data_IF_076270489500
#
_entry.id   IF_076270489500
#
_cell.length_a   1.000
_cell.length_b   1.000
_cell.length_c   1.000
_cell.angle_alpha   90.00
_cell.angle_beta   90.00
_cell.angle_gamma   90.00
#
_symmetry.space_group_name_H-M   'P 1'
#
loop_
_entity.id
_entity.type
_entity.pdbx_description
1 polymer ?
#
# COMPACT_ATOMS: atom_id res chain seq x y z
N UNK A 1 -13.81 7.66 0.89
CA UNK A 1 -12.44 8.00 0.67
C UNK A 1 -11.64 7.59 -0.55
N UNK A 2 -11.30 9.01 -0.77
CA UNK A 2 -9.96 8.71 -1.60
C UNK A 2 -8.87 8.25 -1.43
N UNK A 3 -8.10 7.64 -2.47
CA UNK A 3 -6.61 7.19 -1.85
C UNK A 3 -5.76 7.95 -1.62
N UNK A 4 -6.11 9.13 -2.11
CA UNK A 4 -4.91 10.69 -1.33
C UNK A 4 -5.28 10.69 0.47
N UNK A 5 -6.13 10.17 0.89
CA UNK A 5 -6.44 9.76 2.17
C UNK A 5 -5.43 9.23 2.87
N UNK A 6 -4.52 8.56 2.40
CA UNK A 6 -4.16 7.46 2.70
C UNK A 6 -2.03 8.26 2.40
N UNK A 7 -1.70 9.22 1.62
CA UNK A 7 -0.75 10.07 1.61
C UNK A 7 -0.35 10.62 2.83
N UNK A 8 -0.29 9.77 4.10
CA UNK A 8 0.33 10.27 4.87
C UNK A 8 1.74 9.89 4.91
N UNK A 9 2.93 11.32 5.26
CA UNK A 9 4.09 11.24 5.05
C UNK A 9 4.67 9.99 5.62
N UNK A 10 3.91 9.69 7.19
CA UNK A 10 4.82 8.45 7.78
C UNK A 10 4.34 7.19 7.66
N UNK A 11 3.55 7.07 6.71
CA UNK A 11 3.30 5.67 5.79
C UNK A 11 4.04 5.39 4.55
N UNK A 12 4.31 6.39 4.40
CA UNK A 12 5.31 6.37 3.22
C UNK A 12 4.64 5.55 1.89
N UNK A 13 3.40 5.73 1.69
CA UNK A 13 2.80 5.57 0.75
C UNK A 13 3.48 5.98 -0.55
N UNK A 14 3.06 4.59 -1.65
CA UNK A 14 3.49 4.76 -2.66
C UNK A 14 3.01 3.33 -3.85
N UNK A 15 2.82 3.80 -4.58
CA UNK A 15 2.23 2.82 -6.11
C UNK A 15 3.40 1.55 -6.22
N UNK A 16 3.42 0.14 -6.31
CA UNK A 16 4.26 -0.71 -7.19
C UNK A 16 4.53 -0.48 -8.17
N UNK A 17 5.71 -0.95 -8.18
CA UNK A 17 6.52 -1.29 -9.95
C UNK A 17 6.45 -2.47 -10.87
N UNK A 18 6.20 -2.52 -12.07
CA UNK A 18 6.34 -3.64 -12.50
C UNK A 18 4.82 -4.26 -12.84
N UNK A 19 5.07 -5.79 -12.73
CA UNK A 19 4.14 -6.65 -12.26
C UNK A 19 2.78 -6.06 -11.68
N UNK A 20 2.92 -5.31 -10.27
CA UNK A 20 2.34 -5.17 -9.34
C UNK A 20 1.92 -3.70 -9.48
N UNK A 21 2.16 -3.19 -10.55
CA UNK A 21 1.43 -1.52 -10.67
C UNK A 21 0.38 -1.27 -10.26
N UNK A 22 -0.64 -1.89 -10.05
CA UNK A 22 -2.18 -1.50 -9.92
C UNK A 22 -2.55 -1.68 -8.40
N UNK A 23 -1.34 -2.09 -7.69
CA UNK A 23 -1.45 -2.31 -6.10
C UNK A 23 -0.31 -0.97 -5.52
N UNK A 24 -0.72 -0.86 -3.99
CA UNK A 24 0.27 -0.07 -3.36
C UNK A 24 0.30 -0.51 -1.98
N UNK A 25 1.41 0.18 -1.49
CA UNK A 25 2.06 0.25 -0.16
C UNK A 25 2.16 0.95 0.81
N UNK A 26 1.83 0.56 1.75
CA UNK A 26 2.13 1.53 2.92
C UNK A 26 3.13 0.83 4.00
N UNK A 27 3.99 1.48 4.86
CA UNK A 27 5.25 0.84 5.95
C UNK A 27 4.34 0.91 7.28
N UNK A 28 4.66 0.15 7.89
CA UNK A 28 3.74 -0.07 9.01
C UNK A 28 4.88 0.14 10.17
N UNK A 29 6.12 -1.00 10.04
CA UNK A 29 7.34 -0.65 11.25
C UNK A 29 8.44 -1.64 10.73
N UNK A 30 9.20 -1.18 10.95
CA UNK A 30 10.73 -2.02 10.50
C UNK A 30 10.65 -2.50 8.94
N UNK A 31 10.63 -4.02 9.01
CA UNK A 31 10.81 -3.99 7.68
C UNK A 31 9.00 -4.45 6.86
N UNK A 32 8.13 -4.34 7.45
CA UNK A 32 6.77 -5.23 7.51
C UNK A 32 6.25 -4.02 6.52
N UNK A 33 5.19 -4.16 5.62
CA UNK A 33 5.10 -3.49 4.41
C UNK A 33 3.54 -4.18 4.45
N UNK A 34 2.27 -3.42 4.58
CA UNK A 34 1.14 -3.49 3.79
C UNK A 34 0.92 -3.49 2.46
N UNK A 35 0.13 -4.36 1.71
CA UNK A 35 0.04 -3.67 0.29
C UNK A 35 -1.47 -4.48 0.22
N UNK A 36 -2.03 -3.61 -0.81
CA UNK A 36 -3.44 -3.43 -1.17
C UNK A 36 -3.41 -2.96 -2.97
N UNK A 37 -4.77 -3.47 -3.55
CA UNK A 37 -5.43 -3.15 -4.52
C UNK A 37 -6.59 -1.91 -3.93
N UNK A 38 -6.49 -0.83 -4.33
CA UNK A 38 -7.59 0.53 -4.06
C UNK A 38 -8.64 0.33 -4.83
N UNK A 39 -9.68 0.61 -4.72
CA UNK A 39 -10.80 0.33 -5.78
C UNK A 39 -12.23 0.54 -5.32
N UNK A 40 -12.72 2.07 -5.79
CA UNK A 40 -14.09 2.60 -5.38
C UNK A 40 -13.85 2.77 -3.82
N UNK A 41 -12.83 3.39 -3.94
CA UNK A 41 -12.72 3.74 -2.07
C UNK A 41 -12.61 2.28 -0.87
N UNK A 42 -12.30 1.17 -1.14
CA UNK A 42 -11.62 -0.12 -0.49
C UNK A 42 -10.71 -0.67 -1.33
N UNK A 43 -10.36 -1.32 -0.44
CA UNK A 43 -8.92 -1.94 -0.21
C UNK A 43 -9.02 -3.41 -0.48
N UNK A 44 -8.50 -3.84 -1.44
CA UNK A 44 -8.77 -4.96 -1.90
C UNK A 44 -7.59 -5.89 -2.21
N UNK A 45 -7.22 -7.49 -1.86
CA UNK A 45 -6.33 -8.17 -1.94
C UNK A 45 -4.87 -7.67 -1.60
N UNK A 46 -5.68 -7.62 0.35
CA UNK A 46 -4.54 -7.07 1.65
C UNK A 46 -3.89 -8.41 1.45
N UNK A 47 -1.99 -7.98 1.47
CA UNK A 47 -1.74 -9.02 1.98
C UNK A 47 -0.06 -8.10 2.78
N UNK A 48 0.08 -9.09 4.05
CA UNK A 48 1.05 -8.77 4.94
C UNK A 48 2.71 -9.52 4.76
N UNK A 49 3.71 -8.49 4.31
CA UNK A 49 4.74 -8.88 3.60
C UNK A 49 6.01 -8.23 4.44
N UNK A 50 6.66 -9.48 4.76
CA UNK A 50 8.12 -8.95 5.36
C UNK A 50 9.19 -8.85 4.43
N UNK A 51 9.43 -7.42 4.59
CA UNK A 51 10.66 -6.67 3.05
C UNK A 51 11.91 -7.21 3.63
N UNK A 52 12.43 -8.83 3.56
CA UNK A 52 13.68 -9.57 3.95
C UNK A 52 13.89 -10.26 2.96
#
# INVERSE_FOLDING_TARGET
>A
MTIDDMDIPSFRFHPLKGKDKDRWSIWINGNWRLTFEFRDGNAYILDYEDYH
#
